data_IF_795688697068
#
_entry.id   IF_795688697068
#
_cell.length_a   1.000
_cell.length_b   1.000
_cell.length_c   1.000
_cell.angle_alpha   90.00
_cell.angle_beta   90.00
_cell.angle_gamma   90.00
#
_symmetry.space_group_name_H-M   'P 1'
#
loop_
_entity.id
_entity.type
_entity.pdbx_description
1 polymer ?
#
# COMPACT_ATOMS: atom_id res chain seq x y z
N UNK A 1 -18.08 13.31 -14.53
CA UNK A 1 -18.26 12.28 -15.13
C UNK A 1 -18.43 10.95 -14.53
N UNK A 2 -19.19 10.74 -15.69
CA UNK A 2 -19.39 9.48 -15.17
C UNK A 2 -18.62 8.46 -15.42
N UNK A 3 -18.52 7.38 -14.56
CA UNK A 3 -17.54 6.51 -14.32
C UNK A 3 -17.59 5.45 -15.37
N UNK A 4 -16.46 5.25 -16.18
CA UNK A 4 -17.12 4.14 -17.59
C UNK A 4 -17.84 2.69 -17.14
N UNK A 5 -18.38 2.21 -17.82
CA UNK A 5 -19.52 1.27 -17.03
C UNK A 5 -18.56 0.04 -17.46
N UNK A 6 -17.59 0.00 -18.27
CA UNK A 6 -16.96 -1.08 -19.26
C UNK A 6 -15.76 -1.35 -19.41
N UNK A 7 -15.21 -2.20 -19.35
CA UNK A 7 -13.25 -2.51 -19.62
C UNK A 7 -12.96 -1.87 -20.70
N UNK A 8 -13.76 -2.25 -21.98
CA UNK A 8 -13.89 -1.83 -23.74
C UNK A 8 -13.44 0.05 -23.06
N UNK A 9 -14.31 0.80 -22.63
CA UNK A 9 -14.09 2.27 -22.25
C UNK A 9 -13.21 2.87 -21.55
N UNK A 10 -12.62 2.11 -20.25
CA UNK A 10 -12.03 2.38 -19.95
C UNK A 10 -10.13 2.12 -20.22
N UNK A 11 -10.10 0.85 -21.72
CA UNK A 11 -9.46 0.61 -22.07
C UNK A 11 -8.95 2.13 -23.41
N UNK A 12 -10.23 2.37 -23.44
CA UNK A 12 -10.14 3.57 -25.16
C UNK A 12 -9.62 4.37 -24.25
N UNK A 13 -9.65 4.76 -23.30
CA UNK A 13 -9.74 6.34 -22.78
C UNK A 13 -8.22 6.19 -22.25
N UNK A 14 -7.53 4.95 -21.99
CA UNK A 14 -5.97 4.85 -21.52
C UNK A 14 -5.48 4.94 -22.70
N UNK A 15 -5.70 4.64 -23.84
CA UNK A 15 -4.69 4.43 -25.12
C UNK A 15 -5.05 5.66 -25.63
N UNK A 16 -6.06 6.41 -25.55
CA UNK A 16 -6.48 8.03 -26.10
C UNK A 16 -5.24 8.93 -25.04
N UNK A 17 -5.29 8.53 -23.97
CA UNK A 17 -4.31 9.15 -23.38
C UNK A 17 -2.64 8.71 -23.22
N UNK A 18 -2.26 7.34 -23.65
CA UNK A 18 -1.08 7.38 -24.16
C UNK A 18 -0.33 7.95 -25.46
N UNK A 19 -1.59 7.95 -26.43
CA UNK A 19 -1.38 8.69 -27.96
C UNK A 19 -1.10 9.89 -27.74
N UNK A 20 -2.06 10.59 -26.73
CA UNK A 20 -1.89 11.64 -26.54
C UNK A 20 -0.29 12.44 -25.94
N UNK A 21 0.60 11.07 -25.48
CA UNK A 21 1.76 10.83 -24.67
C UNK A 21 1.74 11.23 -23.07
N UNK A 22 0.65 10.96 -22.52
CA UNK A 22 0.21 11.16 -21.26
C UNK A 22 0.40 9.89 -20.60
N UNK A 23 0.48 10.02 -19.14
CA UNK A 23 1.12 8.58 -18.45
C UNK A 23 -0.91 8.44 -18.15
N UNK A 24 -1.60 7.32 -18.54
CA UNK A 24 -2.32 7.15 -18.29
C UNK A 24 -2.52 6.61 -16.68
N UNK A 25 -1.85 6.24 -16.07
CA UNK A 25 -1.57 6.19 -14.32
C UNK A 25 -1.24 6.97 -13.59
N UNK A 26 -1.97 6.95 -12.25
CA UNK A 26 -1.57 7.73 -11.41
C UNK A 26 -0.20 7.85 -10.93
N UNK A 27 0.21 8.73 -10.44
CA UNK A 27 2.03 9.07 -9.73
C UNK A 27 2.38 8.07 -8.62
N UNK A 28 3.67 7.44 -9.14
CA UNK A 28 3.34 6.50 -7.58
C UNK A 28 3.46 7.59 -6.30
N UNK A 29 2.38 6.65 -5.62
CA UNK A 29 2.10 7.03 -4.37
C UNK A 29 4.13 7.35 -3.20
N UNK A 30 4.17 8.62 -2.68
CA UNK A 30 4.99 8.63 -2.07
C UNK A 30 4.98 7.69 -0.82
N UNK A 31 6.34 6.22 -0.64
CA UNK A 31 6.38 6.16 0.72
C UNK A 31 6.44 7.05 1.92
N UNK A 32 5.17 6.65 2.42
CA UNK A 32 4.90 6.96 4.24
C UNK A 32 5.63 6.45 5.15
N UNK A 33 6.54 7.18 5.47
CA UNK A 33 7.38 7.20 6.41
C UNK A 33 7.27 6.60 7.58
N UNK A 34 5.64 7.06 7.85
CA UNK A 34 5.00 6.91 9.09
C UNK A 34 4.59 5.19 9.17
N UNK A 35 3.94 4.95 7.77
CA UNK A 35 3.87 3.13 7.57
C UNK A 35 5.16 2.05 8.09
N UNK A 36 6.46 2.53 7.69
CA UNK A 36 7.50 2.35 8.62
C UNK A 36 8.21 2.09 9.72
N UNK A 37 7.56 3.32 10.66
CA UNK A 37 7.44 3.14 11.89
C UNK A 37 6.71 2.43 12.52
N UNK A 38 5.18 2.78 11.92
CA UNK A 38 4.45 1.56 12.43
C UNK A 38 4.91 0.30 12.08
N UNK A 39 4.96 -0.10 11.75
CA UNK A 39 5.64 -1.40 11.63
C UNK A 39 6.72 -2.00 12.23
N UNK A 40 7.48 -1.31 12.24
CA UNK A 40 8.90 -1.52 13.47
C UNK A 40 8.81 -1.32 14.70
N UNK A 41 7.37 -0.20 15.54
CA UNK A 41 7.34 0.03 16.28
C UNK A 41 6.23 -1.90 16.30
N UNK A 42 5.39 -2.06 16.13
CA UNK A 42 4.79 -2.96 16.46
C UNK A 42 5.50 -4.48 16.35
N UNK A 43 6.64 -5.06 15.51
CA UNK A 43 7.20 -5.52 15.89
C UNK A 43 7.92 -5.54 17.00
N UNK A 44 8.39 -4.67 17.81
CA UNK A 44 9.03 -4.37 18.90
C UNK A 44 7.88 -5.04 19.85
N UNK A 45 6.96 -4.68 19.63
CA UNK A 45 5.30 -4.71 21.11
C UNK A 45 5.44 -6.37 21.20
N UNK A 46 5.00 -6.82 19.37
CA UNK A 46 5.20 -8.47 19.58
C UNK A 46 6.29 -9.68 20.17
N UNK A 47 7.69 -8.75 19.92
CA UNK A 47 8.88 -9.45 20.43
C UNK A 47 9.00 -9.13 22.07
N UNK A 48 8.41 -8.25 22.26
CA UNK A 48 8.47 -7.70 24.13
C UNK A 48 7.41 -8.77 24.73
N UNK A 49 6.14 -8.62 24.34
CA UNK A 49 5.03 -9.63 24.49
C UNK A 49 5.36 -11.58 24.50
N UNK A 50 6.23 -11.49 23.31
CA UNK A 50 6.55 -13.25 23.42
C UNK A 50 7.82 -13.64 24.50
N UNK A 51 8.62 -12.42 24.39
CA UNK A 51 10.24 -12.77 25.19
C UNK A 51 9.06 -12.60 26.77
N UNK A 52 8.08 -11.58 27.11
CA UNK A 52 7.86 -11.75 28.62
C UNK A 52 7.02 -13.01 28.83
N UNK A 53 6.25 -13.83 27.79
CA UNK A 53 5.36 -14.75 28.25
C UNK A 53 6.52 -15.75 28.02
N UNK A 54 8.01 -16.14 27.89
CA UNK A 54 9.13 -16.96 27.85
C UNK A 54 9.71 -16.79 29.06
N UNK A 55 9.76 -15.28 29.87
CA UNK A 55 9.92 -15.38 31.02
C UNK A 55 9.34 -15.85 31.69
N UNK A 56 8.03 -15.29 32.06
CA UNK A 56 7.20 -15.60 32.82
C UNK A 56 6.65 -17.09 33.18
N UNK A 57 6.90 -18.28 32.39
CA UNK A 57 6.91 -19.56 32.12
C UNK A 57 7.97 -20.18 32.55
N UNK A 58 8.92 -19.90 32.43
CA UNK A 58 10.39 -20.02 33.28
C UNK A 58 11.13 -19.67 34.61
N UNK A 59 9.89 -19.00 35.28
CA UNK A 59 9.57 -18.84 36.80
C UNK A 59 8.26 -19.85 37.59
#
# INVERSE_FOLDING_TARGET
MSQPETIEEELAIIAEALEAGIDPFPPKKEESGRLRATLGWFMIIIIFSWVSQLLYRSV
#
